data_IF_355537778589
#
_entry.id   IF_355537778589
#
_cell.length_a   1.000
_cell.length_b   1.000
_cell.length_c   1.000
_cell.angle_alpha   90.00
_cell.angle_beta   90.00
_cell.angle_gamma   90.00
#
_symmetry.space_group_name_H-M   'P 1'
#
loop_
_entity.id
_entity.type
_entity.pdbx_description
1 polymer ?
#
# COMPACT_ATOMS: atom_id res chain seq x y z
N UNK A 1 -21.47 54.82 21.50
CA UNK A 1 -21.77 53.79 22.24
C UNK A 1 -21.26 52.94 21.05
N UNK A 2 -20.03 52.28 21.06
CA UNK A 2 -19.70 51.38 19.90
C UNK A 2 -18.51 51.18 20.32
N UNK A 3 -17.77 49.58 20.68
CA UNK A 3 -17.21 48.64 21.60
C UNK A 3 -15.61 48.84 20.89
N UNK A 4 -14.47 48.90 21.37
CA UNK A 4 -12.93 48.57 20.83
C UNK A 4 -12.90 47.05 20.65
N UNK A 5 -12.20 46.61 19.34
CA UNK A 5 -11.51 45.27 19.17
C UNK A 5 -10.60 44.74 20.03
N UNK A 6 -10.99 43.88 20.55
CA UNK A 6 -9.98 42.72 21.45
C UNK A 6 -9.46 41.56 20.57
N UNK A 7 -8.01 41.72 20.39
CA UNK A 7 -7.67 39.92 20.18
C UNK A 7 -7.67 38.73 20.79
N UNK A 8 -8.20 38.01 20.56
CA UNK A 8 -8.08 37.03 20.94
C UNK A 8 -7.22 36.07 20.22
N UNK A 9 -5.93 35.37 21.17
CA UNK A 9 -5.20 34.56 20.80
C UNK A 9 -5.86 33.55 21.30
N UNK A 10 -6.06 32.16 20.58
CA UNK A 10 -6.44 30.88 20.89
C UNK A 10 -5.50 29.83 20.67
N UNK A 11 -4.34 29.80 21.70
CA UNK A 11 -3.96 28.83 21.82
C UNK A 11 -4.79 27.65 22.38
N UNK A 12 -4.74 26.06 21.05
CA UNK A 12 -4.55 24.81 22.10
C UNK A 12 -4.95 24.16 20.97
N UNK A 13 -4.88 23.05 20.39
CA UNK A 13 -4.65 21.67 20.10
C UNK A 13 -5.30 21.23 21.26
N UNK A 14 -6.08 20.83 21.51
CA UNK A 14 -6.90 19.79 22.21
C UNK A 14 -6.89 18.76 22.18
N UNK A 15 -6.11 17.89 22.76
CA UNK A 15 -6.09 16.54 23.47
C UNK A 15 -7.01 16.05 22.76
N UNK A 16 -6.74 14.88 21.55
CA UNK A 16 -8.18 14.12 21.15
C UNK A 16 -8.10 13.10 22.39
N UNK A 17 -9.21 12.84 22.75
CA UNK A 17 -9.58 11.64 23.91
C UNK A 17 -9.32 10.64 22.55
N UNK A 18 -7.91 9.82 23.53
CA UNK A 18 -7.65 8.38 23.07
C UNK A 18 -9.06 7.80 23.63
N UNK A 19 -9.43 7.27 22.95
CA UNK A 19 -10.63 6.30 23.02
C UNK A 19 -10.19 4.97 24.11
N UNK A 20 -11.13 4.93 25.48
CA UNK A 20 -10.67 3.95 26.18
C UNK A 20 -10.31 2.64 25.30
N UNK A 21 -8.91 2.05 25.62
CA UNK A 21 -8.88 0.69 25.21
C UNK A 21 -10.15 -0.33 25.80
N UNK A 22 -11.13 0.03 24.96
CA UNK A 22 -11.94 -1.29 26.16
C UNK A 22 -11.41 -2.98 26.23
N UNK A 23 -11.23 -3.14 27.78
CA UNK A 23 -10.75 -4.60 27.97
C UNK A 23 -10.60 -5.39 26.81
N UNK A 24 -9.32 -5.42 26.49
CA UNK A 24 -9.19 -6.17 25.26
C UNK A 24 -8.97 -7.84 26.05
N UNK A 25 -9.59 -8.47 26.15
CA UNK A 25 -9.37 -9.41 26.94
C UNK A 25 -8.90 -10.45 26.07
N UNK A 26 -7.74 -11.57 26.61
CA UNK A 26 -8.01 -12.41 25.33
C UNK A 26 -8.56 -13.69 25.11
N UNK A 27 -8.71 -14.69 24.62
CA UNK A 27 -9.91 -15.57 24.16
C UNK A 27 -10.01 -16.23 25.10
N UNK A 28 -8.90 -16.96 26.12
CA UNK A 28 -9.05 -17.71 27.78
C UNK A 28 -9.80 -17.36 28.55
N UNK A 29 -10.49 -16.10 28.61
CA UNK A 29 -10.92 -14.83 29.53
C UNK A 29 -12.64 -15.53 29.20
N UNK A 30 -12.68 -16.20 28.26
CA UNK A 30 -14.22 -17.05 28.30
C UNK A 30 -14.43 -18.31 28.75
N UNK A 31 -12.78 -19.23 29.31
CA UNK A 31 -13.40 -20.25 29.63
C UNK A 31 -13.13 -20.28 31.24
N UNK A 32 -13.52 -20.99 31.94
CA UNK A 32 -13.27 -21.78 33.60
C UNK A 32 -11.92 -21.54 33.62
N UNK A 33 -11.13 -21.05 34.57
CA UNK A 33 -10.11 -21.32 34.69
C UNK A 33 -9.78 -23.01 35.34
N UNK A 34 -10.79 -24.03 35.82
CA UNK A 34 -10.85 -25.43 35.89
C UNK A 34 -10.54 -26.21 34.34
N UNK A 35 -11.48 -25.43 33.72
CA UNK A 35 -11.41 -26.22 32.43
C UNK A 35 -9.47 -25.70 31.48
N UNK A 36 -9.25 -24.55 31.53
CA UNK A 36 -7.87 -24.10 31.20
C UNK A 36 -6.51 -24.89 32.05
N UNK A 37 -7.26 -25.13 33.45
CA UNK A 37 -5.93 -26.02 33.75
C UNK A 37 -6.56 -27.48 33.62
N UNK A 38 -7.78 -28.45 33.19
CA UNK A 38 -7.32 -29.53 32.82
C UNK A 38 -6.86 -29.51 31.30
N UNK A 39 -7.46 -28.69 30.36
CA UNK A 39 -6.74 -28.74 28.88
C UNK A 39 -5.35 -28.62 28.96
N UNK A 40 -4.84 -27.66 29.54
CA UNK A 40 -3.18 -27.21 29.34
C UNK A 40 -2.46 -27.94 30.21
N UNK A 41 -3.27 -29.15 31.51
CA UNK A 41 -2.82 -30.02 32.27
C UNK A 41 -1.43 -28.77 33.55
N UNK A 42 -2.39 -27.71 33.66
CA UNK A 42 -1.49 -26.84 34.22
C UNK A 42 -2.44 -26.86 35.71
N UNK A 43 -1.97 -25.87 36.83
CA UNK A 43 -2.15 -25.45 37.99
C UNK A 43 -3.60 -24.47 37.57
N UNK A 44 -4.37 -24.51 38.76
CA UNK A 44 -5.46 -23.13 38.85
C UNK A 44 -4.31 -21.72 38.28
N UNK A 45 -3.23 -21.65 39.14
CA UNK A 45 -2.88 -20.30 39.16
C UNK A 45 -2.30 -19.88 37.97
N UNK A 46 -1.76 -20.67 37.18
CA UNK A 46 -1.27 -20.82 35.69
C UNK A 46 -2.58 -20.40 34.69
N UNK A 47 -3.63 -20.87 35.26
CA UNK A 47 -4.54 -21.03 34.31
C UNK A 47 -5.32 -19.21 34.49
N UNK A 48 -5.65 -18.97 35.64
CA UNK A 48 -5.99 -17.15 35.83
C UNK A 48 -4.47 -16.73 35.34
N UNK A 49 -3.70 -16.93 35.14
CA UNK A 49 -2.64 -15.82 34.80
C UNK A 49 -2.76 -16.23 33.05
N UNK A 50 -2.98 -17.32 32.75
CA UNK A 50 -3.23 -17.11 31.18
C UNK A 50 -4.30 -16.41 30.96
N UNK A 51 -5.32 -16.66 31.75
CA UNK A 51 -6.00 -15.03 31.45
C UNK A 51 -6.10 -13.89 31.19
N UNK A 52 -5.18 -13.23 32.68
CA UNK A 52 -4.27 -12.42 32.23
C UNK A 52 -5.49 -11.26 32.86
N UNK A 53 -6.01 -11.40 33.74
CA UNK A 53 -7.48 -10.65 34.48
C UNK A 53 -7.06 -9.26 34.89
N UNK A 54 -5.92 -9.41 35.26
CA UNK A 54 -5.18 -8.81 36.31
C UNK A 54 -4.00 -7.80 35.28
N UNK A 55 -3.57 -8.09 34.49
CA UNK A 55 -2.29 -7.45 33.36
C UNK A 55 -3.33 -6.44 32.62
N UNK A 56 -2.52 -5.00 32.84
CA UNK A 56 -2.54 -4.02 32.03
C UNK A 56 -1.31 -3.70 31.53
N UNK A 57 -0.72 -4.70 31.23
CA UNK A 57 0.31 -4.33 29.69
C UNK A 57 0.10 -4.18 28.39
N UNK A 58 -1.07 -4.19 28.18
CA UNK A 58 -1.90 -4.29 26.82
C UNK A 58 -1.28 -5.59 25.68
N UNK A 59 -1.38 -5.76 24.99
CA UNK A 59 -1.19 -6.60 23.64
C UNK A 59 0.25 -6.66 23.11
N UNK A 60 1.30 -5.51 23.41
CA UNK A 60 2.72 -5.29 23.24
C UNK A 60 3.49 -5.34 24.50
N UNK A 61 4.52 -5.91 24.90
CA UNK A 61 4.85 -6.71 26.53
C UNK A 61 6.40 -6.68 25.82
N UNK A 62 7.20 -6.06 27.24
CA UNK A 62 8.54 -5.82 27.03
C UNK A 62 9.11 -6.28 27.49
N UNK A 63 9.92 -7.02 27.21
CA UNK A 63 11.10 -8.17 27.58
C UNK A 63 11.73 -7.89 27.89
N UNK A 64 12.23 -7.83 29.87
CA UNK A 64 13.36 -7.27 30.10
C UNK A 64 14.75 -8.11 29.66
N UNK A 65 14.68 -8.81 29.00
CA UNK A 65 16.17 -9.45 28.48
C UNK A 65 15.92 -9.68 27.09
N UNK A 66 16.89 -10.61 26.78
CA UNK A 66 16.90 -10.66 24.82
C UNK A 66 15.86 -11.96 25.18
N UNK A 67 14.63 -12.13 23.90
CA UNK A 67 13.99 -13.36 23.25
C UNK A 67 14.64 -13.73 23.09
N UNK A 68 14.61 -14.99 23.90
CA UNK A 68 14.92 -16.49 23.57
C UNK A 68 14.67 -16.96 22.36
N UNK A 69 14.73 -17.19 20.89
CA UNK A 69 13.78 -18.09 20.02
C UNK A 69 14.95 -19.03 19.29
N UNK A 70 14.67 -20.30 18.49
CA UNK A 70 15.19 -20.99 18.01
C UNK A 70 15.46 -20.13 16.31
N UNK A 71 16.55 -19.59 15.75
CA UNK A 71 16.81 -18.76 14.70
C UNK A 71 18.10 -19.75 13.83
N UNK A 72 17.66 -19.78 12.79
CA UNK A 72 19.32 -19.94 11.58
C UNK A 72 20.59 -18.99 12.04
N UNK A 73 21.63 -19.79 12.24
CA UNK A 73 22.79 -19.00 12.40
C UNK A 73 22.99 -17.50 11.62
N UNK A 74 22.94 -16.78 11.73
CA UNK A 74 23.34 -15.80 10.61
C UNK A 74 24.64 -15.74 10.21
N UNK A 75 25.44 -16.41 9.51
CA UNK A 75 26.78 -16.46 9.21
C UNK A 75 26.81 -15.06 8.29
N UNK A 76 28.11 -14.06 8.36
CA UNK A 76 28.42 -12.90 7.38
C UNK A 76 27.85 -13.30 5.85
N UNK A 77 28.17 -14.57 5.51
CA UNK A 77 28.54 -14.87 4.04
C UNK A 77 26.81 -14.96 3.69
N UNK A 78 26.10 -15.17 4.79
CA UNK A 78 24.54 -15.65 4.35
C UNK A 78 23.96 -14.10 4.39
N UNK A 79 24.29 -13.22 5.37
CA UNK A 79 23.71 -12.02 5.26
C UNK A 79 24.01 -11.28 3.68
N UNK A 80 25.25 -11.51 3.28
CA UNK A 80 25.36 -11.19 1.56
C UNK A 80 24.82 -11.79 0.67
N UNK A 81 24.78 -12.92 0.97
CA UNK A 81 23.75 -14.10 0.06
C UNK A 81 22.06 -13.50 0.09
N UNK A 82 21.81 -13.32 1.43
CA UNK A 82 20.12 -12.84 1.07
C UNK A 82 19.74 -11.39 0.80
N UNK A 83 21.01 -10.66 0.86
CA UNK A 83 21.14 -8.99 0.03
C UNK A 83 21.16 -8.96 -1.59
N UNK A 84 22.05 -10.53 -1.87
CA UNK A 84 21.99 -10.79 -3.33
C UNK A 84 20.93 -11.53 -4.14
N UNK A 85 19.95 -12.38 -3.43
CA UNK A 85 18.76 -13.04 -3.40
C UNK A 85 17.50 -12.22 -3.59
N UNK A 86 17.76 -11.47 -2.92
CA UNK A 86 16.67 -10.12 -3.11
C UNK A 86 17.07 -9.02 -4.21
N UNK A 87 17.83 -9.49 -5.06
CA UNK A 87 18.43 -8.70 -6.31
C UNK A 87 18.11 -9.28 -7.48
N UNK A 88 18.10 -11.00 -7.25
CA UNK A 88 17.60 -11.80 -8.13
C UNK A 88 16.45 -12.91 -7.95
N UNK A 89 15.36 -12.44 -8.57
CA UNK A 89 14.34 -12.59 -9.37
C UNK A 89 14.30 -14.19 -9.69
N UNK A 90 14.53 -15.27 -9.48
CA UNK A 90 14.43 -16.62 -10.02
C UNK A 90 15.96 -16.97 -10.08
N UNK A 91 16.48 -17.53 -9.02
CA UNK A 91 16.60 -19.32 -9.23
C UNK A 91 16.37 -20.18 -8.37
N UNK A 92 15.11 -20.91 -8.76
CA UNK A 92 14.54 -22.34 -7.69
C UNK A 92 15.62 -23.00 -7.38
N UNK A 93 15.63 -23.73 -6.04
CA UNK A 93 16.68 -24.51 -5.46
C UNK A 93 17.14 -25.58 -6.45
N UNK A 94 18.58 -25.29 -6.63
CA UNK A 94 19.43 -26.49 -7.14
C UNK A 94 18.97 -27.97 -7.15
N UNK A 95 18.35 -28.47 -8.46
CA UNK A 95 18.41 -29.67 -8.00
C UNK A 95 19.23 -30.81 -7.54
N UNK A 96 19.05 -31.34 -6.64
CA UNK A 96 19.83 -32.32 -5.96
C UNK A 96 18.93 -33.38 -5.80
N UNK A 97 19.04 -34.38 -6.84
CA UNK A 97 18.71 -35.68 -7.18
C UNK A 97 18.50 -36.25 -6.41
N UNK A 98 17.31 -36.62 -5.53
CA UNK A 98 16.72 -37.96 -4.58
C UNK A 98 15.51 -37.52 -3.33
N UNK A 99 14.51 -38.47 -4.03
CA UNK A 99 13.32 -38.21 -3.00
C UNK A 99 11.91 -38.18 -3.79
N UNK A 100 11.17 -38.63 -3.73
CA UNK A 100 9.81 -38.16 -4.79
C UNK A 100 8.85 -37.40 -3.69
N UNK A 101 8.22 -36.02 -5.11
CA UNK A 101 7.39 -35.54 -3.59
C UNK A 101 7.91 -34.64 -2.53
N UNK A 102 7.28 -33.33 -2.52
CA UNK A 102 7.97 -32.54 -1.69
C UNK A 102 6.83 -32.53 -0.66
N UNK A 103 7.36 -32.67 0.64
CA UNK A 103 6.13 -33.08 1.90
C UNK A 103 4.98 -31.58 1.84
N UNK A 104 4.35 -31.79 2.85
CA UNK A 104 3.78 -30.24 3.16
C UNK A 104 4.53 -28.98 4.23
N UNK A 105 5.34 -29.57 4.63
CA UNK A 105 6.40 -29.07 5.41
C UNK A 105 7.35 -28.20 4.54
N UNK A 106 7.19 -28.40 3.10
CA UNK A 106 8.21 -28.18 1.86
C UNK A 106 7.38 -26.99 0.84
N UNK A 107 5.99 -27.44 1.29
CA UNK A 107 5.00 -26.87 0.47
C UNK A 107 4.43 -25.41 0.84
N UNK A 108 3.32 -25.80 2.03
CA UNK A 108 2.05 -24.86 1.93
C UNK A 108 2.76 -24.68 3.63
N UNK A 109 3.18 -25.20 4.34
CA UNK A 109 3.90 -24.62 5.33
C UNK A 109 5.29 -24.07 5.14
N UNK A 110 5.96 -23.65 4.61
CA UNK A 110 6.82 -22.78 3.97
C UNK A 110 6.64 -21.68 2.57
N UNK A 111 5.18 -21.38 2.48
CA UNK A 111 4.64 -21.04 1.99
C UNK A 111 5.10 -19.16 2.15
N UNK A 112 5.75 -18.62 1.18
CA UNK A 112 6.37 -17.61 1.38
C UNK A 112 5.37 -16.50 2.25
N UNK A 113 5.37 -15.33 3.17
CA UNK A 113 4.20 -14.90 4.27
C UNK A 113 4.63 -13.09 3.90
N UNK A 114 5.80 -12.88 3.33
CA UNK A 114 6.20 -11.56 3.32
C UNK A 114 7.13 -11.54 1.68
N UNK A 115 7.04 -9.99 1.25
CA UNK A 115 7.59 -9.10 -0.06
C UNK A 115 8.25 -8.50 0.50
N UNK A 116 9.25 -7.76 0.15
CA UNK A 116 9.51 -6.60 0.59
C UNK A 116 9.40 -5.50 -1.34
N UNK A 117 8.68 -4.33 -1.19
CA UNK A 117 8.35 -3.93 -2.47
C UNK A 117 8.60 -2.32 -2.49
N UNK A 118 9.69 -2.36 -1.52
CA UNK A 118 10.48 -0.88 -1.49
C UNK A 118 11.77 -0.93 -2.68
N UNK A 119 12.10 -2.26 -3.10
CA UNK A 119 12.95 -2.35 -3.63
C UNK A 119 13.21 -1.66 -4.95
N UNK A 120 14.02 -0.95 -5.21
CA UNK A 120 14.30 -0.15 -6.65
C UNK A 120 14.55 -1.05 -8.23
N UNK A 121 14.74 -2.45 -7.48
CA UNK A 121 15.11 -3.05 -8.80
C UNK A 121 13.76 -3.93 -9.20
N UNK A 122 12.69 -4.19 -8.05
CA UNK A 122 11.55 -4.50 -7.98
C UNK A 122 10.30 -3.54 -8.98
N UNK A 123 10.57 -2.48 -9.44
CA UNK A 123 9.70 -1.44 -9.89
C UNK A 123 9.04 -2.13 -11.34
N UNK A 124 7.95 -2.00 -11.29
CA UNK A 124 7.24 -2.48 -13.06
C UNK A 124 7.19 -1.11 -13.74
N UNK A 125 6.58 0.32 -13.01
CA UNK A 125 6.94 1.10 -13.76
C UNK A 125 8.18 2.01 -13.51
N UNK A 126 8.76 2.69 -14.39
CA UNK A 126 10.09 3.76 -14.15
C UNK A 126 9.75 4.07 -14.88
N UNK A 127 9.95 5.59 -14.88
CA UNK A 127 10.40 7.18 -15.44
C UNK A 127 11.41 7.44 -14.66
N UNK A 128 12.82 8.11 -15.23
CA UNK A 128 13.71 8.20 -14.32
C UNK A 128 13.42 9.98 -13.71
N UNK A 129 12.45 10.51 -14.68
CA UNK A 129 12.13 12.11 -14.47
C UNK A 129 10.82 11.96 -13.37
N UNK A 130 10.04 10.83 -13.72
CA UNK A 130 8.44 11.49 -12.52
C UNK A 130 8.69 10.32 -11.41
N UNK A 131 9.29 9.51 -11.29
CA UNK A 131 9.34 8.69 -10.70
C UNK A 131 9.15 6.77 -10.40
N UNK A 132 9.04 5.89 -9.79
CA UNK A 132 8.63 4.34 -10.02
C UNK A 132 7.44 4.01 -9.31
N UNK A 133 6.47 3.11 -9.59
CA UNK A 133 5.78 2.01 -9.16
C UNK A 133 6.57 0.39 -8.85
N UNK A 134 6.23 0.24 -8.18
CA UNK A 134 5.99 -1.40 -7.48
C UNK A 134 4.90 -2.12 -7.72
N UNK A 135 4.14 -2.66 -8.09
CA UNK A 135 2.51 -3.62 -7.99
C UNK A 135 3.28 -4.74 -7.39
N UNK A 136 2.77 -5.11 -5.75
CA UNK A 136 2.61 -6.71 -5.65
C UNK A 136 1.08 -7.35 -5.61
N UNK A 137 1.18 -8.59 -6.75
CA UNK A 137 -0.49 -9.53 -6.69
C UNK A 137 -0.24 -10.63 -6.64
N UNK A 138 -0.70 -11.75 -6.86
CA UNK A 138 -1.02 -13.24 -6.87
C UNK A 138 0.18 -13.89 -7.83
N UNK A 139 0.64 -12.82 -8.63
CA UNK A 139 1.59 -13.74 -9.84
C UNK A 139 2.97 -13.66 -9.32
N UNK A 140 3.27 -12.20 -7.98
CA UNK A 140 4.73 -12.14 -7.89
C UNK A 140 4.45 -12.84 -6.46
N UNK A 141 3.38 -13.13 -5.54
CA UNK A 141 3.18 -13.17 -4.62
C UNK A 141 1.76 -14.23 -4.35
N UNK A 142 1.74 -15.77 -4.32
CA UNK A 142 0.69 -16.23 -4.45
C UNK A 142 -0.44 -16.72 -3.67
N UNK A 143 0.04 -16.18 -2.10
CA UNK A 143 -0.78 -16.13 -1.18
C UNK A 143 -2.14 -15.42 -1.82
N UNK A 144 -1.65 -13.89 -1.93
CA UNK A 144 -2.43 -13.01 -2.60
C UNK A 144 -3.40 -13.40 -3.22
N UNK A 145 -3.76 -14.40 -4.16
CA UNK A 145 -4.41 -15.12 -4.65
C UNK A 145 -5.74 -15.57 -3.69
N UNK A 146 -5.24 -15.82 -2.66
CA UNK A 146 -6.55 -16.75 -1.38
C UNK A 146 -7.04 -15.82 -0.46
N UNK A 147 -6.02 -14.16 -0.52
CA UNK A 147 -6.69 -13.26 0.18
C UNK A 147 -7.21 -12.27 -0.28
N UNK A 148 -7.38 -12.39 -1.80
CA UNK A 148 -8.07 -11.47 -2.74
C UNK A 148 -7.11 -10.03 -2.14
N UNK A 149 -6.54 -9.55 -2.31
CA UNK A 149 -5.76 -8.38 -2.14
C UNK A 149 -4.77 -8.42 -2.74
N UNK A 150 -4.32 -6.81 -3.35
CA UNK A 150 -2.83 -6.70 -4.05
C UNK A 150 -2.41 -5.24 -3.60
N UNK A 151 -0.71 -5.00 -3.65
CA UNK A 151 -0.26 -3.68 -3.23
C UNK A 151 0.12 -3.09 -3.47
N UNK A 152 0.40 -2.11 -4.04
CA UNK A 152 1.10 -0.90 -4.66
C UNK A 152 2.12 -0.35 -3.83
N UNK A 153 3.70 -0.07 -4.29
CA UNK A 153 4.36 1.10 -3.44
C UNK A 153 4.49 1.60 -4.83
N UNK A 154 4.43 3.32 -4.68
CA UNK A 154 4.50 4.13 -5.35
C UNK A 154 5.49 5.13 -4.53
N UNK A 155 6.16 5.60 -5.69
CA UNK A 155 6.99 6.99 -5.66
C UNK A 155 6.85 8.22 -6.72
N UNK A 156 6.55 9.59 -6.00
CA UNK A 156 6.86 10.22 -7.61
C UNK A 156 7.56 11.49 -6.99
N UNK A 157 8.71 11.86 -7.98
CA UNK A 157 9.59 13.40 -8.16
C UNK A 157 9.34 14.02 -7.98
N UNK A 158 9.64 15.40 -7.23
CA UNK A 158 9.24 17.00 -7.03
C UNK A 158 8.30 16.98 -8.52
N UNK A 159 6.71 17.47 -7.96
CA UNK A 159 6.00 18.30 -9.04
C UNK A 159 5.63 16.59 -9.99
N UNK A 160 5.98 15.83 -9.92
CA UNK A 160 5.78 14.38 -11.31
C UNK A 160 4.48 13.94 -10.53
N UNK A 161 3.63 13.79 -12.02
CA UNK A 161 2.01 12.83 -11.79
C UNK A 161 2.05 11.44 -12.13
N UNK A 162 0.96 11.23 -11.72
CA UNK A 162 0.89 9.89 -11.74
C UNK A 162 -0.86 9.90 -12.91
N UNK A 163 -0.17 9.21 -13.95
CA UNK A 163 -1.48 9.34 -15.09
C UNK A 163 -2.42 9.59 -14.54
N UNK A 164 -3.94 10.31 -14.62
CA UNK A 164 -5.52 10.28 -14.19
C UNK A 164 -5.54 8.66 -14.87
N UNK A 165 -6.72 7.66 -13.96
CA UNK A 165 -6.65 6.71 -14.22
C UNK A 165 -7.75 6.05 -13.45
N UNK A 166 -8.30 5.17 -13.73
CA UNK A 166 -9.16 4.27 -12.67
C UNK A 166 -9.50 2.42 -12.35
N UNK A 167 -9.62 2.42 -11.13
CA UNK A 167 -9.17 1.13 -11.18
C UNK A 167 -10.58 0.22 -11.31
N UNK A 168 -10.42 -1.22 -12.48
CA UNK A 168 -11.20 -1.42 -12.93
C UNK A 168 -11.85 -2.57 -11.80
N UNK A 169 -11.10 -3.20 -11.05
CA UNK A 169 -12.00 -4.28 -10.46
C UNK A 169 -11.56 -4.61 -8.60
N UNK A 170 -10.92 -3.11 -8.15
CA UNK A 170 -10.48 -3.41 -7.05
C UNK A 170 -11.26 -1.55 -6.27
N UNK A 171 -11.56 -1.27 -5.14
CA UNK A 171 -11.06 -0.73 -4.35
C UNK A 171 -9.33 -0.38 -3.94
N UNK A 172 -8.65 0.59 -3.60
CA UNK A 172 -7.47 1.62 -3.26
C UNK A 172 -7.73 1.94 -1.93
N UNK A 173 -6.91 1.74 -0.99
CA UNK A 173 -6.91 2.34 0.31
C UNK A 173 -5.04 3.10 0.10
N UNK A 174 -5.04 4.06 -0.06
CA UNK A 174 -4.14 4.24 -0.14
C UNK A 174 -3.49 5.64 1.46
N UNK A 175 -2.12 5.30 1.48
CA UNK A 175 -1.32 5.36 2.93
C UNK A 175 -0.25 6.52 2.57
N UNK A 176 -0.04 7.69 2.58
CA UNK A 176 1.35 8.57 2.57
C UNK A 176 2.31 7.99 3.51
N UNK A 177 3.79 7.80 2.80
CA UNK A 177 4.71 7.01 4.06
C UNK A 177 5.92 8.47 3.96
N UNK A 178 5.90 9.19 3.05
CA UNK A 178 7.17 9.92 2.86
C UNK A 178 6.34 11.31 1.82
N UNK A 179 6.57 12.91 2.26
CA UNK A 179 6.56 13.86 1.69
C UNK A 179 4.40 14.45 1.61
N UNK A 180 4.45 14.37 0.33
CA UNK A 180 2.86 15.12 0.32
C UNK A 180 2.34 15.19 -1.33
N UNK A 181 1.07 14.55 -1.15
CA UNK A 181 0.46 14.00 -2.72
C UNK A 181 -0.74 14.78 -2.54
N UNK A 182 -1.42 15.66 -3.96
CA UNK A 182 -2.78 16.23 -4.29
C UNK A 182 -3.13 15.16 -4.76
N UNK A 183 -4.28 14.53 -4.44
CA UNK A 183 -4.92 14.21 -4.91
C UNK A 183 -6.27 14.86 -5.42
N UNK A 184 -6.59 14.64 -7.22
CA UNK A 184 -8.04 14.38 -7.23
C UNK A 184 -9.03 13.03 -7.29
N UNK A 185 -9.86 12.89 -6.82
CA UNK A 185 -10.89 11.85 -7.02
C UNK A 185 -12.69 12.45 -7.70
N UNK A 186 -12.63 11.96 -8.97
CA UNK A 186 -14.05 12.00 -9.90
C UNK A 186 -14.83 10.75 -9.53
N UNK A 187 -16.17 10.73 -9.17
CA UNK A 187 -16.52 9.70 -9.55
C UNK A 187 -17.68 9.65 -10.72
N UNK A 188 -18.84 8.37 -10.59
CA UNK A 188 -19.34 8.74 -12.12
C UNK A 188 -19.96 9.51 -12.72
N UNK A 189 -20.85 10.56 -11.51
CA UNK A 189 -21.27 11.90 -12.24
C UNK A 189 -20.41 12.89 -12.87
N UNK A 190 -19.11 12.95 -12.84
CA UNK A 190 -18.01 13.79 -13.07
C UNK A 190 -17.36 14.84 -11.94
N UNK A 191 -18.52 14.12 -10.47
CA UNK A 191 -18.31 15.10 -9.52
C UNK A 191 -16.77 15.54 -8.98
N UNK A 192 -16.09 16.19 -8.71
CA UNK A 192 -14.85 16.38 -7.50
C UNK A 192 -15.39 16.06 -6.21
N UNK A 193 -15.08 14.28 -5.69
CA UNK A 193 -15.25 14.30 -4.61
C UNK A 193 -14.49 14.60 -3.93
N UNK A 194 -13.34 14.73 -4.32
CA UNK A 194 -11.94 14.97 -3.26
C UNK A 194 -11.04 15.09 -3.80
N UNK A 195 -11.14 16.54 -3.24
CA UNK A 195 -9.27 17.70 -3.75
C UNK A 195 -8.42 17.93 -2.81
N UNK A 196 -7.84 17.74 -2.11
CA UNK A 196 -7.09 17.46 -1.09
C UNK A 196 -5.40 17.32 -1.27
N UNK A 197 -4.86 18.10 -0.81
CA UNK A 197 -2.89 17.07 -0.29
C UNK A 197 -3.31 16.38 0.77
N UNK A 198 -2.80 14.98 0.94
CA UNK A 198 -2.47 14.28 1.58
C UNK A 198 -0.85 14.03 2.29
N UNK A 199 -0.37 14.44 3.10
CA UNK A 199 0.66 14.39 4.10
C UNK A 199 1.23 12.63 4.67
N UNK A 200 2.18 13.26 5.22
CA UNK A 200 2.66 11.52 5.72
C UNK A 200 1.63 10.96 6.89
N UNK A 201 1.64 9.87 7.12
CA UNK A 201 0.84 9.62 7.80
C UNK A 201 -0.83 9.44 7.59
N UNK A 202 -1.45 10.19 6.82
CA UNK A 202 -2.71 10.12 6.26
C UNK A 202 -3.02 9.30 5.44
N UNK A 203 -4.39 8.72 5.48
CA UNK A 203 -5.08 7.30 4.36
C UNK A 203 -6.02 8.29 3.55
N UNK A 204 -6.25 7.85 2.44
CA UNK A 204 -7.31 8.13 1.61
C UNK A 204 -7.95 7.21 0.88
N UNK A 205 -9.13 6.68 0.68
CA UNK A 205 -9.88 5.48 -0.02
C UNK A 205 -10.41 5.81 -1.48
N UNK A 206 -10.34 5.14 -2.38
CA UNK A 206 -10.21 5.58 -3.37
C UNK A 206 -11.27 4.47 -4.61
N UNK A 207 -12.45 4.40 -4.31
CA UNK A 207 -13.22 3.64 -4.38
C UNK A 207 -13.19 2.83 -5.99
N UNK A 208 -13.62 1.84 -6.34
CA UNK A 208 -13.40 1.03 -7.65
C UNK A 208 -14.20 1.94 -8.43
N UNK A 209 -13.41 1.89 -9.84
CA UNK A 209 -14.52 3.23 -11.03
C UNK A 209 -14.06 4.05 -10.84
N UNK A 210 -13.46 5.18 -9.69
CA UNK A 210 -13.70 6.40 -9.37
C UNK A 210 -12.43 6.84 -9.96
N UNK A 211 -12.28 7.90 -10.93
CA UNK A 211 -11.17 8.27 -11.41
C UNK A 211 -10.03 9.06 -10.77
N UNK A 212 -8.95 9.31 -10.64
CA UNK A 212 -7.91 9.55 -9.99
C UNK A 212 -6.50 10.07 -10.77
N UNK A 213 -6.62 11.08 -10.36
CA UNK A 213 -5.51 11.76 -10.62
C UNK A 213 -4.47 12.12 -9.52
N UNK A 214 -2.75 11.96 -9.71
CA UNK A 214 -1.87 11.71 -7.94
C UNK A 214 -0.80 13.40 -8.80
N UNK A 215 -0.85 14.14 -8.37
CA UNK A 215 0.32 15.20 -8.31
C UNK A 215 1.36 15.15 -6.95
N UNK A 216 2.73 15.09 -7.45
CA UNK A 216 3.33 15.19 -5.84
C UNK A 216 4.02 16.49 -5.30
N UNK A 217 4.12 16.65 -4.49
CA UNK A 217 4.96 18.12 -4.18
C UNK A 217 5.70 18.56 -4.33
N UNK A 218 6.51 19.99 -4.30
CA UNK A 218 8.08 19.74 -4.42
C UNK A 218 8.74 18.93 -3.75
N UNK A 219 8.72 18.52 -2.44
CA UNK A 219 10.00 17.60 -1.86
C UNK A 219 9.65 16.14 -2.39
N UNK A 220 8.54 16.30 -3.61
CA UNK A 220 8.16 14.81 -3.64
C UNK A 220 7.20 13.92 -2.75
N UNK A 221 6.75 12.34 -3.48
CA UNK A 221 6.16 11.79 -2.34
C UNK A 221 6.45 10.36 -2.34
N UNK A 222 6.32 9.39 -1.51
CA UNK A 222 6.17 8.05 -1.58
C UNK A 222 4.63 7.97 -0.42
N UNK A 223 3.79 6.75 -1.31
CA UNK A 223 3.32 6.07 -0.37
C UNK A 223 2.51 4.30 -1.04
N UNK A 224 1.94 3.90 -0.14
CA UNK A 224 1.40 2.43 -0.43
C UNK A 224 0.32 2.47 -0.35
N UNK A 225 -0.37 1.74 -1.40
CA UNK A 225 -1.98 1.35 -1.74
C UNK A 225 -2.01 0.07 -1.38
N UNK A 226 -3.27 -0.66 -0.98
CA UNK A 226 -3.66 -1.77 -0.34
C UNK A 226 -5.13 -1.89 -1.62
N UNK A 227 -5.30 -2.75 -2.31
CA UNK A 227 -6.10 -2.87 -3.34
C UNK A 227 -7.31 -4.46 -2.99
N UNK A 228 -8.56 -4.36 -2.86
CA UNK A 228 -9.30 -5.39 -2.55
C UNK A 228 -9.41 -6.53 -3.78
N UNK A 229 -8.81 -6.86 -4.38
CA UNK A 229 -8.55 -7.77 -5.44
C UNK A 229 -7.33 -8.15 -5.35
N UNK A 230 -6.57 -9.75 -5.65
CA UNK A 230 -5.32 -10.23 -5.91
C UNK A 230 -4.85 -9.42 -7.05
N UNK A 231 -5.49 -9.54 -8.22
CA UNK A 231 -4.56 -8.80 -9.54
C UNK A 231 -5.30 -7.63 -9.87
N UNK A 232 -5.27 -6.27 -9.22
CA UNK A 232 -6.26 -5.29 -9.32
C UNK A 232 -5.09 -4.67 -10.30
N UNK A 233 -5.98 -3.92 -11.28
CA UNK A 233 -5.72 -3.63 -12.69
C UNK A 233 -6.74 -2.61 -12.73
N UNK A 234 -5.39 -1.15 -13.66
CA UNK A 234 -5.81 0.48 -13.56
C UNK A 234 -6.46 0.52 -15.29
N UNK A 235 -7.08 1.37 -15.24
CA UNK A 235 -6.77 1.86 -17.51
C UNK A 235 -6.53 3.50 -17.13
N UNK A 236 -5.16 3.54 -17.39
CA UNK A 236 -5.32 5.48 -17.97
C UNK A 236 -6.34 5.76 -19.06
N UNK A 237 -5.97 7.08 -18.37
CA UNK A 237 -7.57 8.30 -19.20
C UNK A 237 -6.47 9.02 -19.93
N UNK A 238 -4.88 8.99 -19.95
CA UNK A 238 -3.85 9.75 -20.47
C UNK A 238 -2.37 9.38 -20.57
N UNK A 239 -1.87 9.21 -21.51
CA UNK A 239 -0.41 8.95 -21.93
C UNK A 239 -0.90 8.12 -23.04
N UNK A 240 0.79 7.32 -23.16
CA UNK A 240 0.77 6.42 -25.16
C UNK A 240 0.10 5.21 -24.96
N UNK A 241 -0.72 4.72 -23.17
CA UNK A 241 -1.34 3.56 -23.10
C UNK A 241 -2.05 3.98 -22.24
N UNK A 242 -3.18 4.67 -22.83
CA UNK A 242 -4.62 4.83 -21.92
C UNK A 242 -5.60 4.98 -23.09
N UNK A 243 -6.92 5.02 -22.44
CA UNK A 243 -8.19 4.83 -23.42
C UNK A 243 -8.32 5.78 -24.41
N UNK A 244 -7.78 6.53 -23.92
CA UNK A 244 -8.19 8.12 -25.20
C UNK A 244 -6.86 7.68 -26.40
N UNK A 245 -6.27 7.47 -26.30
CA UNK A 245 -5.29 6.76 -27.28
C UNK A 245 -5.05 5.66 -27.98
N UNK A 246 -6.33 4.77 -27.36
CA UNK A 246 -6.87 3.30 -28.17
C UNK A 246 -8.02 3.80 -28.75
N UNK A 247 -8.53 4.75 -28.77
CA UNK A 247 -10.00 5.18 -29.56
C UNK A 247 -9.60 5.72 -30.74
N UNK A 248 -10.14 5.38 -32.15
CA UNK A 248 -10.41 5.92 -33.34
C UNK A 248 -10.09 7.68 -33.63
N UNK A 249 -9.23 7.93 -34.09
CA UNK A 249 -8.90 9.41 -34.46
C UNK A 249 -10.36 10.34 -34.32
N UNK A 250 -11.02 10.05 -35.04
CA UNK A 250 -12.35 10.38 -35.45
C UNK A 250 -13.42 10.30 -34.77
N UNK A 251 -13.36 9.63 -33.93
CA UNK A 251 -14.64 9.18 -32.50
C UNK A 251 -13.92 10.19 -31.47
N UNK A 252 -12.87 10.36 -31.42
CA UNK A 252 -12.23 11.26 -30.30
C UNK A 252 -12.30 12.70 -30.96
N UNK A 253 -12.17 13.14 -32.29
CA UNK A 253 -12.69 14.13 -32.49
C UNK A 253 -13.73 15.01 -32.75
N UNK A 254 -14.76 13.50 -33.08
CA UNK A 254 -16.33 13.95 -32.73
C UNK A 254 -17.38 14.26 -31.57
N UNK A 255 -16.75 13.21 -30.83
CA UNK A 255 -16.87 13.07 -29.00
C UNK A 255 -17.12 14.69 -28.51
N UNK A 256 -15.75 15.07 -28.79
CA UNK A 256 -14.90 16.26 -28.03
C UNK A 256 -14.72 17.47 -28.97
N UNK A 257 -15.60 17.28 -30.39
CA UNK A 257 -15.86 18.02 -31.14
C UNK A 257 -14.47 19.27 -31.17
N UNK A 258 -13.90 18.32 -31.60
CA UNK A 258 -11.99 19.04 -31.95
C UNK A 258 -11.88 18.58 -33.59
N UNK A 259 -10.74 19.65 -33.98
CA UNK A 259 -10.45 19.11 -35.33
C UNK A 259 -9.63 17.99 -35.09
N UNK A 260 -9.45 17.55 -36.26
CA UNK A 260 -8.64 16.28 -36.25
C UNK A 260 -7.38 16.15 -36.06
N UNK A 261 -6.55 17.45 -36.16
CA UNK A 261 -5.64 17.44 -35.40
C UNK A 261 -5.19 17.78 -34.22
N UNK A 262 -6.18 19.02 -33.74
CA UNK A 262 -6.27 18.55 -31.67
C UNK A 262 -6.66 17.04 -31.71
N UNK A 263 -7.42 15.85 -31.86
CA UNK A 263 -7.60 14.68 -31.75
C UNK A 263 -5.72 14.13 -31.55
N UNK A 264 -5.72 14.10 -32.35
CA UNK A 264 -4.42 13.71 -32.93
C UNK A 264 -3.51 14.12 -31.76
N UNK A 265 -3.26 15.25 -31.55
CA UNK A 265 -2.59 16.25 -30.11
C UNK A 265 -3.12 15.55 -28.82
N UNK A 266 -4.31 15.80 -28.97
CA UNK A 266 -4.76 14.94 -27.26
C UNK A 266 -4.50 13.44 -26.98
N UNK A 267 -4.48 13.06 -28.55
CA UNK A 267 -3.83 11.48 -28.08
C UNK A 267 -2.58 11.27 -28.22
N UNK A 268 -1.58 11.94 -28.83
CA UNK A 268 -0.07 11.59 -29.04
C UNK A 268 0.87 12.19 -28.25
N UNK A 269 -0.18 13.77 -28.07
CA UNK A 269 1.12 14.83 -27.28
C UNK A 269 1.80 14.41 -25.75
N UNK A 270 1.50 13.51 -25.05
CA UNK A 270 1.65 12.74 -23.83
C UNK A 270 2.30 11.18 -24.20
N UNK A 271 3.66 11.05 -24.51
CA UNK A 271 4.44 10.38 -24.60
C UNK A 271 4.71 8.79 -23.60
N UNK A 272 4.58 9.80 -22.79
CA UNK A 272 4.82 8.85 -21.08
C UNK A 272 3.79 7.80 -20.75
N UNK A 273 4.22 6.90 -20.39
CA UNK A 273 2.63 5.74 -20.31
C UNK A 273 1.85 6.32 -18.67
N UNK A 274 2.77 5.67 -17.41
CA UNK A 274 1.91 5.80 -16.11
C UNK A 274 2.17 6.72 -15.43
N UNK A 275 3.35 7.26 -15.68
CA UNK A 275 3.85 8.16 -14.78
C UNK A 275 4.87 9.25 -16.01
N UNK A 276 4.41 10.72 -15.63
CA UNK A 276 4.80 11.79 -16.46
C UNK A 276 5.42 12.92 -15.76
N UNK A 277 6.17 13.32 -16.34
CA UNK A 277 8.11 13.74 -15.95
C UNK A 277 7.17 15.46 -15.23
N UNK A 278 7.39 15.57 -14.85
CA UNK A 278 6.89 17.98 -14.34
C UNK A 278 7.29 18.35 -15.76
N UNK A 279 6.24 18.84 -15.97
CA UNK A 279 5.96 19.74 -17.13
C UNK A 279 6.49 21.08 -16.87
N UNK A 280 7.68 21.78 -16.97
CA UNK A 280 7.83 22.98 -16.68
C UNK A 280 7.20 23.70 -18.11
N UNK A 281 6.34 24.25 -16.79
CA UNK A 281 5.65 25.81 -17.68
C UNK A 281 6.95 26.60 -17.60
N UNK A 282 7.35 26.85 -19.23
CA UNK A 282 7.84 27.99 -19.47
C UNK A 282 6.92 28.68 -19.16
N UNK A 283 7.44 29.99 -18.05
CA UNK A 283 6.22 31.17 -17.68
C UNK A 283 6.54 31.73 -18.81
#
# INVERSE_FOLDING_TARGET
MKVPRRQETQRRQSDRPQLPYQNAGNILNGFTPDFIAEAFNVDQETAQRLQGQNDQRGHIVNVGQDLQIIRPPQTRRQQQQQQQQHQQGRRGPSRRSGGWSNGVEETICSMKLKENIDNPSHADFVNPEAGRIANLNSFKFPILEHLQLSAERGELRPNAIQSPHWTINAHNLLYVTEGNLRLQIVNDQGNNVFDQELREGQVVVIPQNFAVIKRAGEQGSRWVSFKTNDNAMIANLAGRVSAISSMPVDVVANAYQLSREDAQRLKFSQRETVLFSPSFARG
#
